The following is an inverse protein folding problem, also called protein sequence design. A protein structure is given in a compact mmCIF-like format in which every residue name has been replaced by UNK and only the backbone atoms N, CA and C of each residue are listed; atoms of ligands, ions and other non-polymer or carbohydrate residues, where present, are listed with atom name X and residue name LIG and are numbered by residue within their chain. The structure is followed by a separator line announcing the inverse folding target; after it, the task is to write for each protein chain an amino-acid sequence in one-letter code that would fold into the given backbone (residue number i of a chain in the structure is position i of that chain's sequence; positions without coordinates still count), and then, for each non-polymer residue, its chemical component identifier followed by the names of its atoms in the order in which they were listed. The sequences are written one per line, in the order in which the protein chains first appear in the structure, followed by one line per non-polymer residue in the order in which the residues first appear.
data_IF_580974774721
#
_entry.id   IF_580974774721
#
_cell.length_a   1.000
_cell.length_b   1.000
_cell.length_c   1.000
_cell.angle_alpha   90.00
_cell.angle_beta   90.00
_cell.angle_gamma   90.00
#
_symmetry.space_group_name_H-M   'P 1'
#
loop_
_entity.id
_entity.type
_entity.pdbx_description
1 polymer ?
#
# COMPACT_ATOMS: atom_id res chain seq x y z
N UNK A 1 -7.65 -10.33 -22.45
CA UNK A 1 -6.43 -9.49 -23.12
C UNK A 1 -5.30 -9.52 -21.98
N UNK A 2 -5.10 -8.94 -20.98
CA UNK A 2 -3.92 -9.03 -20.25
C UNK A 2 -3.27 -10.38 -19.90
N UNK A 3 -3.91 -11.92 -19.76
CA UNK A 3 -3.42 -13.15 -19.75
C UNK A 3 -2.72 -13.71 -20.77
N UNK A 4 -2.91 -12.99 -21.98
CA UNK A 4 -2.57 -13.75 -23.35
C UNK A 4 -1.37 -13.35 -23.64
N UNK A 5 -0.65 -11.87 -23.31
CA UNK A 5 0.72 -11.05 -23.39
C UNK A 5 1.72 -11.65 -22.57
N UNK A 6 1.32 -12.65 -21.73
CA UNK A 6 2.41 -13.81 -20.82
C UNK A 6 3.37 -12.52 -20.08
N UNK A 7 2.68 -11.45 -19.53
CA UNK A 7 3.39 -10.60 -18.75
C UNK A 7 2.84 -10.51 -17.26
N UNK A 8 2.98 -10.27 -16.17
CA UNK A 8 2.75 -10.11 -15.05
C UNK A 8 2.28 -8.54 -15.04
N UNK A 9 1.38 -8.47 -14.27
CA UNK A 9 0.74 -7.06 -14.12
C UNK A 9 -0.06 -7.32 -13.09
N UNK A 10 0.07 -5.47 -12.82
CA UNK A 10 -0.84 -5.08 -11.27
C UNK A 10 -1.94 -4.14 -11.30
N UNK A 11 -2.93 -5.04 -10.45
CA UNK A 11 -4.11 -3.85 -9.94
C UNK A 11 -3.60 -3.29 -8.46
N UNK A 12 -3.85 -2.13 -8.69
CA UNK A 12 -3.68 -1.29 -7.66
C UNK A 12 -5.21 -0.47 -7.62
N UNK A 13 -5.69 -0.84 -6.01
CA UNK A 13 -7.40 -0.45 -6.23
C UNK A 13 -7.64 0.10 -4.66
N UNK A 14 -8.58 0.82 -4.02
CA UNK A 14 -9.20 1.16 -3.40
C UNK A 14 -10.77 0.44 -3.55
N UNK A 15 -10.93 -0.39 -4.54
CA UNK A 15 -12.06 -1.38 -4.53
C UNK A 15 -11.98 -2.23 -4.09
N UNK A 16 -13.43 -2.58 -3.09
CA UNK A 16 -13.41 -4.84 -3.34
C UNK A 16 -13.63 -5.29 -4.07
N UNK A 17 -14.42 -4.54 -5.27
CA UNK A 17 -15.04 -5.06 -6.35
C UNK A 17 -13.87 -6.07 -7.15
N UNK A 18 -12.60 -5.71 -7.18
CA UNK A 18 -11.72 -6.75 -7.68
C UNK A 18 -11.67 -8.40 -7.24
N UNK A 19 -12.41 -8.09 -6.04
CA UNK A 19 -12.59 -9.91 -4.93
C UNK A 19 -14.04 -10.62 -6.11
N UNK A 20 -14.81 -9.67 -6.55
CA UNK A 20 -16.13 -10.47 -7.13
C UNK A 20 -15.77 -11.65 -8.19
N UNK A 21 -16.62 -12.41 -7.48
CA UNK A 21 -16.53 -13.59 -8.73
C UNK A 21 -16.05 -13.79 -10.44
N UNK A 22 -17.03 -12.85 -10.61
CA UNK A 22 -16.85 -12.65 -12.04
C UNK A 22 -15.32 -11.91 -12.58
N UNK A 23 -14.48 -11.13 -11.72
CA UNK A 23 -13.06 -10.82 -11.82
C UNK A 23 -12.08 -12.15 -11.04
N UNK A 24 -12.76 -12.52 -10.28
CA UNK A 24 -11.39 -13.82 -9.66
C UNK A 24 -11.61 -15.27 -10.67
N UNK A 25 -13.07 -15.12 -11.63
CA UNK A 25 -12.63 -16.43 -12.77
C UNK A 25 -12.08 -16.36 -14.31
N UNK A 26 -12.02 -14.74 -14.54
CA UNK A 26 -11.09 -14.26 -15.58
C UNK A 26 -9.37 -13.53 -14.67
N UNK A 27 -9.07 -13.41 -13.92
CA UNK A 27 -7.72 -12.97 -13.65
C UNK A 27 -6.68 -13.90 -13.61
N UNK A 28 -5.82 -14.06 -14.18
CA UNK A 28 -4.75 -15.64 -14.14
C UNK A 28 -3.94 -15.01 -12.72
N UNK A 29 -4.29 -16.30 -12.07
CA UNK A 29 -3.49 -15.77 -10.55
C UNK A 29 -2.19 -16.07 -10.41
N UNK A 30 -0.91 -16.52 -11.45
CA UNK A 30 -0.14 -16.60 -11.50
C UNK A 30 0.95 -15.36 -12.07
N UNK A 31 0.06 -14.24 -13.02
CA UNK A 31 0.11 -13.45 -13.21
C UNK A 31 -0.39 -11.84 -12.79
N UNK A 32 -1.43 -12.20 -11.87
CA UNK A 32 -2.18 -10.72 -11.58
C UNK A 32 -1.55 -10.57 -9.85
N UNK A 33 -0.90 -9.69 -9.99
CA UNK A 33 -0.01 -9.04 -8.27
C UNK A 33 -1.34 -7.86 -8.07
N UNK A 34 -2.05 -8.12 -6.99
CA UNK A 34 -3.19 -6.80 -6.24
C UNK A 34 -2.77 -6.30 -5.18
N UNK A 35 -3.17 -5.26 -5.29
CA UNK A 35 -2.53 -3.75 -4.13
C UNK A 35 -4.12 -3.30 -3.33
N UNK A 36 -4.14 -3.77 -2.28
CA UNK A 36 -5.66 -2.95 -2.12
C UNK A 36 -5.39 -2.03 -1.04
N UNK A 37 -5.37 -0.60 -1.30
CA UNK A 37 -4.84 0.61 -0.76
C UNK A 37 -5.85 0.42 0.73
N UNK A 38 -5.60 0.56 1.79
CA UNK A 38 -6.10 0.13 3.21
C UNK A 38 -5.59 1.89 3.98
N UNK A 39 -6.34 3.19 4.22
CA UNK A 39 -5.60 4.01 4.91
C UNK A 39 -5.82 4.21 6.25
N UNK A 40 -7.09 3.18 6.90
CA UNK A 40 -7.07 3.37 7.85
C UNK A 40 -8.03 1.78 8.21
N UNK A 41 -8.61 1.15 9.48
CA UNK A 41 -9.57 0.67 9.94
C UNK A 41 -11.04 0.94 10.35
N UNK A 42 -11.30 2.73 9.59
CA UNK A 42 -12.17 2.83 10.57
C UNK A 42 -13.10 3.14 9.63
N UNK A 43 -14.16 2.62 9.17
CA UNK A 43 -15.29 2.53 7.83
C UNK A 43 -16.00 4.38 8.16
N UNK A 44 -16.41 4.60 9.23
CA UNK A 44 -17.10 6.02 9.41
C UNK A 44 -15.71 7.40 8.76
N UNK A 45 -14.99 7.16 9.84
CA UNK A 45 -13.79 8.26 9.76
C UNK A 45 -12.94 7.91 8.01
N UNK A 46 -12.92 6.71 7.32
CA UNK A 46 -12.54 6.74 6.07
C UNK A 46 -13.74 7.50 5.15
N UNK A 47 -14.63 7.29 5.53
CA UNK A 47 -15.84 7.96 4.45
C UNK A 47 -15.89 9.49 4.38
N UNK A 48 -15.23 10.00 5.59
CA UNK A 48 -15.23 11.76 5.51
C UNK A 48 -14.23 11.80 4.29
N UNK A 49 -13.19 11.22 3.67
CA UNK A 49 -11.97 11.71 2.94
C UNK A 49 -12.23 10.89 1.53
N UNK A 50 -12.60 9.64 1.54
CA UNK A 50 -12.90 8.65 0.78
C UNK A 50 -14.54 8.30 0.36
N UNK A 51 -14.25 8.09 -1.05
CA UNK A 51 -15.50 7.76 -1.98
C UNK A 51 -15.41 6.28 -2.03
N UNK A 52 -14.61 5.27 -1.93
CA UNK A 52 -14.28 4.00 -2.52
C UNK A 52 -15.35 2.91 -1.64
N UNK A 53 -15.01 1.73 -1.67
CA UNK A 53 -15.17 1.02 -0.61
C UNK A 53 -14.78 1.00 0.48
N UNK A 54 -14.99 0.64 1.55
CA UNK A 54 -15.04 0.80 3.22
C UNK A 54 -13.87 -0.16 3.07
N UNK A 55 -13.10 0.31 4.25
CA UNK A 55 -11.91 -0.53 4.51
C UNK A 55 -12.44 -1.62 5.32
N UNK A 56 -13.66 -2.37 5.78
CA UNK A 56 -14.22 -3.26 6.13
C UNK A 56 -14.08 -4.44 5.26
N UNK A 57 -14.57 -3.71 3.97
CA UNK A 57 -14.78 -4.36 2.89
C UNK A 57 -14.01 -4.61 1.91
N UNK A 58 -12.76 -3.68 1.81
CA UNK A 58 -10.94 -4.03 1.69
C UNK A 58 -10.28 -5.09 2.18
N UNK A 59 -10.70 -5.10 3.40
CA UNK A 59 -10.04 -5.89 4.23
C UNK A 59 -10.41 -7.65 3.51
N UNK A 60 -11.70 -8.12 3.73
CA UNK A 60 -12.99 -9.15 3.08
C UNK A 60 -12.17 -9.83 1.68
N UNK A 61 -11.86 -8.50 0.75
CA UNK A 61 -11.25 -8.56 -0.48
C UNK A 61 -10.08 -9.10 -0.54
N UNK A 62 -9.04 -8.77 0.23
CA UNK A 62 -7.95 -9.11 0.59
C UNK A 62 -8.06 -10.63 0.94
N UNK A 63 -8.31 -11.02 2.24
CA UNK A 63 -8.56 -12.21 2.18
C UNK A 63 -9.62 -13.88 1.08
N UNK A 64 -10.13 -12.51 0.91
CA UNK A 64 -10.83 -13.75 -0.44
C UNK A 64 -10.20 -13.65 -1.07
N UNK A 65 -9.19 -13.22 -2.01
CA UNK A 65 -7.93 -13.11 -2.95
C UNK A 65 -7.02 -13.70 -2.30
N UNK A 66 -6.69 -13.75 -1.14
CA UNK A 66 -5.50 -14.79 -0.85
C UNK A 66 -6.17 -16.37 -0.60
N UNK A 67 -7.67 -16.49 -0.35
CA UNK A 67 -7.80 -17.62 0.11
C UNK A 67 -8.09 -18.34 -1.50
N UNK A 68 -8.49 -17.59 -2.55
CA UNK A 68 -8.76 -17.61 -3.92
C UNK A 68 -6.82 -18.16 -4.32
N UNK A 69 -5.74 -18.10 -4.04
CA UNK A 69 -4.58 -18.13 -4.67
C UNK A 69 -4.04 -17.01 -4.88
N UNK A 70 -4.44 -15.51 -5.27
CA UNK A 70 -3.89 -14.62 -5.82
C UNK A 70 -2.77 -14.22 -4.79
N UNK A 71 -1.57 -13.29 -5.37
CA UNK A 71 -0.76 -12.43 -4.70
C UNK A 71 -1.28 -11.03 -4.18
N UNK A 72 -1.68 -10.93 -3.37
CA UNK A 72 -2.04 -9.86 -2.22
C UNK A 72 -1.41 -9.09 -1.23
N UNK A 73 -1.16 -7.67 -1.47
CA UNK A 73 -0.78 -7.35 -0.27
C UNK A 73 -1.55 -5.64 -0.04
N UNK A 74 -1.70 -5.29 1.24
CA UNK A 74 -2.04 -4.09 2.00
C UNK A 74 -1.06 -3.21 0.94
N UNK A 75 -1.48 -2.09 0.45
CA UNK A 75 -0.84 -0.49 0.36
C UNK A 75 -1.13 0.26 1.31
N UNK A 76 -0.45 0.37 1.89
CA UNK A 76 -0.52 2.24 2.85
C UNK A 76 -0.21 3.16 2.16
N UNK A 77 -1.16 4.22 1.77
CA UNK A 77 -1.13 5.15 0.51
C UNK A 77 -1.99 6.04 0.52
N UNK A 78 -1.63 6.89 1.35
CA UNK A 78 -0.92 7.36 2.00
C UNK A 78 -1.02 6.82 3.60
N UNK A 79 0.59 6.16 4.10
CA UNK A 79 0.99 5.75 5.39
C UNK A 79 0.86 6.90 6.44
N UNK A 80 -0.45 7.80 7.27
CA UNK A 80 -0.18 8.64 8.25
C UNK A 80 -0.49 7.69 9.36
N UNK A 81 0.25 7.69 10.03
CA UNK A 81 0.42 6.64 11.30
C UNK A 81 -0.79 6.70 12.53
N UNK A 82 -1.51 7.88 12.67
CA UNK A 82 -2.54 8.48 12.93
C UNK A 82 -4.28 7.99 12.58
N UNK A 83 -3.62 7.11 11.64
CA UNK A 83 -5.05 6.88 10.97
C UNK A 83 -4.96 5.15 10.66
N UNK A 84 -4.06 4.54 11.08
CA UNK A 84 -3.91 3.24 11.04
C UNK A 84 -3.50 2.29 12.31
N UNK A 85 -4.27 1.60 12.83
CA UNK A 85 -4.03 0.41 14.20
C UNK A 85 -3.33 -0.37 13.14
N UNK A 86 -2.10 -0.13 13.69
CA UNK A 86 -1.15 -1.68 12.96
C UNK A 86 -1.46 -3.07 13.74
N UNK A 87 -1.42 -2.51 14.87
CA UNK A 87 -1.78 -4.11 15.83
C UNK A 87 -3.04 -4.72 15.20
N UNK A 88 -4.04 -3.84 15.09
CA UNK A 88 -5.34 -4.66 14.63
C UNK A 88 -5.39 -5.02 13.45
N UNK A 89 -4.50 -4.36 12.70
CA UNK A 89 -4.01 -4.60 10.89
C UNK A 89 -3.10 -6.05 10.69
N UNK A 90 -2.47 -5.68 11.65
CA UNK A 90 -1.83 -7.48 11.63
C UNK A 90 -2.41 -8.87 11.99
N UNK A 91 -3.35 -8.34 13.34
CA UNK A 91 -4.09 -9.45 13.45
C UNK A 91 -4.99 -9.86 12.31
N UNK A 92 -4.90 -9.37 10.78
CA UNK A 92 -5.96 -9.95 10.14
C UNK A 92 -5.86 -11.24 9.33
N UNK A 93 -4.26 -11.55 9.71
CA UNK A 93 -3.68 -12.62 8.89
C UNK A 93 -2.85 -11.94 7.65
N UNK A 94 -2.70 -10.75 7.53
CA UNK A 94 -2.31 -10.73 5.80
C UNK A 94 -0.94 -10.27 6.22
N UNK A 95 0.07 -10.64 5.44
CA UNK A 95 1.52 -11.05 5.71
C UNK A 95 2.03 -9.67 4.77
N UNK A 96 1.91 -9.17 3.60
CA UNK A 96 2.82 -8.33 3.07
C UNK A 96 1.98 -7.04 2.98
N UNK A 97 2.96 -6.14 3.19
CA UNK A 97 2.83 -4.31 3.12
C UNK A 97 3.54 -3.61 2.38
N UNK A 98 3.07 -2.91 1.54
CA UNK A 98 3.78 -1.84 0.71
C UNK A 98 3.35 -0.45 1.23
N UNK A 99 4.54 0.06 1.74
CA UNK A 99 4.35 1.60 2.35
C UNK A 99 4.45 2.56 1.62
N UNK A 100 3.99 3.36 1.32
CA UNK A 100 4.15 4.75 0.82
C UNK A 100 3.30 6.15 1.66
N UNK A 101 4.78 6.64 1.82
CA UNK A 101 4.64 7.78 2.71
C UNK A 101 3.76 9.49 2.41
N UNK A 102 3.02 9.84 3.14
CA UNK A 102 1.90 11.26 2.74
C UNK A 102 3.32 12.27 1.54
N UNK A 103 2.69 12.71 0.59
CA UNK A 103 3.56 13.46 0.09
C UNK A 103 2.54 15.58 0.27
N UNK A 104 3.01 16.00 1.07
CA UNK A 104 2.55 16.95 1.29
C UNK A 104 2.21 18.43 0.58
N UNK A 105 1.27 19.19 0.06
CA UNK A 105 1.01 20.11 -0.69
C UNK A 105 -0.06 20.80 -0.19
N UNK A 106 -0.52 22.18 -0.69
CA UNK A 106 -1.64 23.02 -0.02
C UNK A 106 -2.98 22.52 0.03
N UNK A 107 -3.19 21.26 -0.79
CA UNK A 107 -4.43 20.66 -0.75
C UNK A 107 -4.37 19.90 0.13
N UNK A 108 -3.53 18.89 0.33
CA UNK A 108 -3.31 17.58 1.60
C UNK A 108 -3.37 18.45 2.93
N UNK A 109 -2.95 19.62 2.82
CA UNK A 109 -2.62 20.08 4.40
C UNK A 109 -4.34 21.22 4.81
N UNK A 110 -5.34 21.00 4.15
CA UNK A 110 -6.91 21.18 3.83
C UNK A 110 -7.55 19.95 4.04
N UNK A 111 -7.10 18.79 4.22
CA UNK A 111 -7.76 17.84 4.08
C UNK A 111 -7.55 16.64 5.07
N UNK A 112 -6.58 16.82 5.89
CA UNK A 112 -6.10 16.42 6.83
C UNK A 112 -5.12 17.32 8.32
N UNK A 113 -6.30 17.01 9.31
CA UNK A 113 -5.37 17.76 10.61
C UNK A 113 -5.11 17.20 11.09
N UNK A 114 -3.10 17.00 10.77
CA UNK A 114 -1.93 16.42 11.55
C UNK A 114 -0.98 17.40 11.32
N UNK A 115 0.12 17.08 12.16
CA UNK A 115 1.41 17.89 12.52
C UNK A 115 2.34 17.68 11.23
N UNK A 116 2.41 19.22 10.43
CA UNK A 116 3.05 18.94 9.24
C UNK A 116 4.23 19.44 9.17
N UNK A 117 4.81 19.71 10.70
CA UNK A 117 6.16 20.49 10.91
C UNK A 117 7.02 19.62 10.30
N UNK A 118 7.24 18.16 10.32
CA UNK A 118 8.07 17.60 9.71
C UNK A 118 8.25 17.25 8.82
N UNK A 119 7.49 17.81 7.55
CA UNK A 119 7.66 17.53 6.42
C UNK A 119 8.21 18.85 5.81
N UNK A 120 9.78 18.86 5.81
CA UNK A 120 10.41 19.77 5.46
C UNK A 120 11.47 19.71 4.23
N UNK A 121 11.23 18.38 3.19
CA UNK A 121 12.30 18.02 2.05
C UNK A 121 11.26 18.41 0.97
N UNK A 122 11.51 19.13 0.13
CA UNK A 122 11.15 19.80 -0.86
C UNK A 122 11.32 19.02 -2.20
N UNK A 123 10.56 18.76 -3.09
CA UNK A 123 10.55 17.76 -4.47
C UNK A 123 9.26 18.07 -5.01
N UNK A 124 9.17 18.83 -6.35
CA UNK A 124 8.18 18.38 -7.68
C UNK A 124 6.76 18.95 -7.07
N UNK A 125 6.63 19.83 -5.98
CA UNK A 125 5.77 20.34 -5.55
C UNK A 125 5.00 20.11 -4.27
N UNK A 126 5.77 18.73 -3.94
CA UNK A 126 5.49 18.34 -2.45
C UNK A 126 6.60 18.60 -1.21
N UNK A 127 5.69 18.86 -0.04
CA UNK A 127 6.77 18.49 1.14
C UNK A 127 6.77 16.80 1.62
N UNK A 128 7.82 16.69 1.70
CA UNK A 128 8.38 15.00 1.64
C UNK A 128 8.69 15.06 3.43
N UNK A 129 8.54 14.16 4.26
CA UNK A 129 9.93 13.49 5.67
C UNK A 129 11.11 13.16 5.46
N UNK A 130 11.69 13.87 5.82
CA UNK A 130 13.05 12.90 6.18
C UNK A 130 13.16 11.89 6.13
N UNK A 131 14.29 10.94 5.53
CA UNK A 131 14.39 9.64 6.02
C UNK A 131 14.84 9.31 7.46
N UNK A 132 15.16 9.76 8.48
CA UNK A 132 14.95 9.27 10.06
C UNK A 132 13.39 9.25 10.48
N UNK A 133 12.44 10.16 9.72
CA UNK A 133 10.99 10.19 10.62
C UNK A 133 10.17 9.49 9.88
N UNK A 134 10.95 8.49 8.13
CA UNK A 134 9.81 7.44 7.86
C UNK A 134 10.58 6.11 8.13
N UNK A 135 11.92 6.31 8.73
CA UNK A 135 12.33 4.93 9.45
C UNK A 135 12.06 4.92 10.69
N UNK A 136 11.71 5.78 11.51
CA UNK A 136 10.81 6.07 12.74
C UNK A 136 9.46 5.31 12.58
N UNK A 137 9.04 5.74 11.79
CA UNK A 137 7.68 5.15 11.42
C UNK A 137 7.73 3.90 10.95
N UNK A 138 8.26 3.12 10.05
CA UNK A 138 8.59 1.90 9.52
C UNK A 138 8.43 0.37 10.92
N UNK A 139 9.54 0.89 11.77
CA UNK A 139 9.85 0.59 12.97
C UNK A 139 8.47 0.12 14.18
N UNK A 140 7.74 0.54 13.55
CA UNK A 140 6.52 0.50 14.43
C UNK A 140 5.19 -0.37 13.53
N UNK A 141 5.80 -0.94 12.58
CA UNK A 141 4.99 -1.78 11.45
C UNK A 141 5.89 -2.98 11.64
N UNK A 142 4.84 -3.84 12.50
CA UNK A 142 5.24 -5.54 12.92
C UNK A 142 4.43 -6.07 13.06
N UNK A 143 4.17 -7.19 13.08
CA UNK A 143 3.75 -8.54 12.60
C UNK A 143 3.41 -8.91 10.98
N UNK A 144 3.95 -8.14 10.54
CA UNK A 144 3.99 -8.59 9.18
C UNK A 144 5.15 -9.43 8.45
N UNK A 145 5.35 -10.10 7.89
CA UNK A 145 6.41 -10.85 6.89
C UNK A 145 7.52 -10.33 6.12
N UNK A 146 6.55 -9.16 5.37
CA UNK A 146 6.96 -8.75 4.47
C UNK A 146 6.70 -7.05 4.12
N UNK A 147 7.79 -5.84 4.63
CA UNK A 147 7.67 -4.78 4.43
C UNK A 147 8.14 -4.04 3.59
N UNK A 148 7.74 -3.39 2.27
CA UNK A 148 8.61 -2.93 1.21
C UNK A 148 7.87 -1.43 1.04
N UNK A 149 8.97 -0.51 0.54
CA UNK A 149 8.23 0.70 0.37
C UNK A 149 8.32 1.24 -0.92
N UNK A 150 7.46 2.09 -1.35
CA UNK A 150 7.02 2.49 -2.36
C UNK A 150 7.38 3.94 -2.32
N UNK A 151 8.06 4.54 -3.14
CA UNK A 151 8.30 6.23 -2.94
C UNK A 151 9.28 6.79 -3.51
N UNK A 152 9.24 8.14 -4.11
CA UNK A 152 9.10 8.43 -5.28
C UNK A 152 10.16 9.89 -5.18
N UNK A 153 10.69 10.47 -3.67
CA UNK A 153 11.64 11.05 -3.16
C UNK A 153 13.00 10.72 -3.41
N UNK A 154 13.71 11.16 -4.48
CA UNK A 154 15.06 10.95 -5.35
C UNK A 154 16.21 10.61 -4.34
N UNK A 155 16.53 11.44 -3.33
CA UNK A 155 17.19 11.06 -2.17
C UNK A 155 17.23 9.49 -1.34
N UNK A 156 15.70 9.02 -1.50
CA UNK A 156 15.36 8.13 -0.61
C UNK A 156 15.41 7.15 -1.01
N UNK A 157 15.54 6.85 -2.71
CA UNK A 157 14.94 5.78 -3.52
C UNK A 157 16.05 4.24 -3.27
N UNK A 158 17.23 5.26 -3.37
CA UNK A 158 18.62 4.16 -3.16
C UNK A 158 18.53 3.05 -1.70
N UNK A 159 18.04 4.02 -0.87
CA UNK A 159 17.98 3.36 0.38
C UNK A 159 16.95 2.20 0.30
N UNK A 160 15.92 2.60 0.16
CA UNK A 160 14.81 1.61 0.13
C UNK A 160 15.04 0.69 -0.75
N UNK A 161 15.93 0.83 -1.59
CA UNK A 161 16.04 -0.58 -2.98
C UNK A 161 17.20 -1.35 -2.13
N UNK A 162 17.98 -1.06 -1.13
CA UNK A 162 19.05 -1.44 -0.26
C UNK A 162 18.93 -2.41 0.82
N UNK A 163 17.88 -1.10 1.25
CA UNK A 163 17.37 -2.40 2.62
C UNK A 163 15.78 -2.69 2.75
N UNK A 164 15.09 -2.09 2.12
CA UNK A 164 13.61 -2.99 2.33
C UNK A 164 13.20 -3.37 0.96
N UNK A 165 13.50 -3.16 -0.50
CA UNK A 165 13.05 -3.56 -1.39
C UNK A 165 13.61 -5.08 -1.42
N UNK A 166 13.22 -6.32 -1.54
CA UNK A 166 13.87 -7.42 -1.68
C UNK A 166 14.38 -7.65 -3.52
N UNK A 167 13.52 -6.68 -4.39
CA UNK A 167 13.79 -6.65 -5.57
C UNK A 167 14.23 -4.93 -5.86
N UNK A 168 15.48 -4.02 -6.21
CA UNK A 168 15.78 -3.15 -5.99
C UNK A 168 15.41 -2.43 -7.32
N UNK A 169 14.82 -3.16 -8.70
CA UNK A 169 14.09 -2.89 -9.96
C UNK A 169 12.72 -2.92 -9.58
N UNK A 170 12.26 -3.37 -8.84
CA UNK A 170 10.90 -3.67 -8.29
C UNK A 170 10.50 -3.79 -6.97
N UNK A 171 10.00 -2.34 -6.70
CA UNK A 171 9.27 -1.65 -5.73
C UNK A 171 8.13 -2.57 -4.88
N UNK A 172 7.21 -2.90 -6.17
CA UNK A 172 6.10 -3.47 -5.84
C UNK A 172 5.92 -4.89 -6.32
N UNK A 173 6.90 -5.42 -6.39
CA UNK A 173 7.28 -7.18 -6.35
C UNK A 173 6.91 -7.67 -7.22
N UNK A 174 6.48 -7.00 -8.67
CA UNK A 174 5.59 -7.92 -9.42
C UNK A 174 6.85 -8.95 -9.95
N UNK A 175 8.01 -8.79 -9.83
CA UNK A 175 8.87 -10.09 -10.09
C UNK A 175 9.12 -11.66 -9.16
N UNK A 176 8.74 -11.39 -7.89
CA UNK A 176 9.08 -12.24 -7.14
C UNK A 176 7.86 -13.34 -7.09
N UNK A 177 7.04 -13.38 -7.96
CA UNK A 177 6.32 -14.74 -8.58
C UNK A 177 7.10 -15.92 -9.32
N UNK A 178 8.28 -16.15 -8.97
CA UNK A 178 8.56 -17.35 -9.69
C UNK A 178 7.22 -18.15 -8.84
N UNK A 179 7.08 -19.45 -9.45
CA UNK A 179 6.39 -20.78 -8.56
C UNK A 179 7.51 -21.77 -8.15
#
# INVERSE_FOLDING_TARGET
MLNHHGNNYLIVTKSAMVADDEYIKVMDKNKAHIQITVTTLNDDFCSTYEKASKPSERIKAILKLQEAGFDVQIRLSPYIPQFVDLDKLAKTGINRVVVEFLRVNTWIRKWFDIDYSQYTLWQDGFNHLPLEKKLEMLKNITGFKEVTVCEDYSEHYDYWKEHFNPNPNDCCNLSIFTP
#
